data_IF_670999180498
#
_entry.id   IF_670999180498
#
_cell.length_a   1.000
_cell.length_b   1.000
_cell.length_c   1.000
_cell.angle_alpha   90.00
_cell.angle_beta   90.00
_cell.angle_gamma   90.00
#
_symmetry.space_group_name_H-M   'P 1'
#
loop_
_entity.id
_entity.type
_entity.pdbx_description
1 polymer ?
#
# COMPACT_ATOMS: atom_id res chain seq x y z
N UNK A 1 -11.80 -23.99 14.17
CA UNK A 1 -11.71 -22.12 14.29
C UNK A 1 -11.42 -21.92 12.86
N UNK A 2 -12.39 -20.60 12.86
CA UNK A 2 -12.96 -19.80 12.01
C UNK A 2 -12.75 -18.41 12.15
N UNK A 3 -11.58 -18.37 11.08
CA UNK A 3 -10.88 -16.99 11.08
C UNK A 3 -10.97 -16.23 9.74
N UNK A 4 -11.52 -14.81 10.41
CA UNK A 4 -12.43 -13.66 9.90
C UNK A 4 -11.78 -12.43 10.31
N UNK A 5 -11.17 -12.03 11.06
CA UNK A 5 -11.09 -11.05 11.71
C UNK A 5 -9.41 -10.21 10.67
N UNK A 6 -9.31 -10.55 9.80
CA UNK A 6 -7.58 -9.77 8.84
C UNK A 6 -8.08 -9.65 7.55
N UNK A 7 -9.11 -9.82 6.87
CA UNK A 7 -9.76 -9.72 5.24
C UNK A 7 -8.01 -10.82 4.41
N UNK A 8 -7.99 -11.63 4.94
CA UNK A 8 -7.18 -12.70 4.42
C UNK A 8 -8.43 -13.24 3.49
N UNK A 9 -7.68 -13.78 2.31
CA UNK A 9 -8.50 -14.58 1.37
C UNK A 9 -8.48 -16.25 1.57
N UNK A 10 -9.83 -16.74 1.89
CA UNK A 10 -10.19 -18.42 2.09
C UNK A 10 -9.45 -19.42 0.51
N UNK A 11 -9.32 -18.50 -0.27
CA UNK A 11 -8.85 -19.50 -1.39
C UNK A 11 -7.63 -19.18 -1.56
N UNK A 12 -6.57 -20.26 -1.27
CA UNK A 12 -5.02 -19.77 -2.08
C UNK A 12 -4.83 -19.47 -3.03
N UNK A 13 -3.92 -18.53 -2.93
CA UNK A 13 -3.56 -17.60 -5.03
C UNK A 13 -2.95 -19.01 -5.94
N UNK A 14 -2.19 -19.66 -5.30
CA UNK A 14 -1.37 -20.79 -6.07
C UNK A 14 -1.70 -21.91 -5.61
N UNK A 15 -1.65 -23.34 -6.33
CA UNK A 15 -1.75 -24.25 -5.52
C UNK A 15 -0.23 -25.08 -5.42
N UNK A 16 -0.47 -25.96 -4.50
CA UNK A 16 1.00 -26.49 -4.05
C UNK A 16 2.02 -26.98 -5.45
N UNK A 17 1.60 -27.45 -6.41
CA UNK A 17 2.40 -27.65 -7.28
C UNK A 17 2.91 -26.73 -7.65
N UNK A 18 2.69 -25.41 -7.93
CA UNK A 18 2.64 -24.19 -8.56
C UNK A 18 3.56 -23.28 -7.86
N UNK A 19 3.64 -23.47 -6.48
CA UNK A 19 4.59 -22.93 -5.37
C UNK A 19 5.53 -23.84 -5.29
N UNK A 20 5.71 -25.23 -5.19
CA UNK A 20 6.79 -26.11 -5.42
C UNK A 20 7.97 -25.80 -6.76
N UNK A 21 7.10 -25.37 -7.57
CA UNK A 21 7.38 -25.65 -9.02
C UNK A 21 8.35 -24.11 -8.92
N UNK A 22 7.63 -23.19 -8.67
CA UNK A 22 8.64 -21.56 -8.31
C UNK A 22 9.75 -21.93 -7.46
N UNK A 23 9.88 -22.80 -6.42
CA UNK A 23 10.89 -23.02 -5.39
C UNK A 23 11.67 -23.25 -5.89
N UNK A 24 11.71 -24.41 -6.88
CA UNK A 24 12.24 -25.57 -7.53
C UNK A 24 13.35 -24.89 -8.38
N UNK A 25 12.69 -23.71 -9.21
CA UNK A 25 13.49 -22.86 -10.43
C UNK A 25 13.92 -21.89 -9.95
N UNK A 26 14.26 -21.14 -8.59
CA UNK A 26 14.58 -20.38 -7.72
C UNK A 26 15.89 -20.76 -7.59
N UNK A 27 16.97 -19.64 -7.94
CA UNK A 27 17.98 -19.67 -7.90
C UNK A 27 18.54 -18.57 -6.03
N UNK A 28 17.98 -19.16 -5.02
CA UNK A 28 18.24 -17.86 -3.98
C UNK A 28 19.97 -17.83 -3.50
N UNK A 29 20.53 -18.14 -4.44
CA UNK A 29 22.23 -17.80 -4.04
C UNK A 29 22.28 -16.37 -4.57
N UNK A 30 21.64 -16.01 -5.82
CA UNK A 30 21.72 -14.79 -6.80
C UNK A 30 20.42 -13.92 -6.07
N UNK A 31 20.85 -12.59 -6.62
CA UNK A 31 20.05 -11.52 -6.64
C UNK A 31 18.50 -11.78 -7.72
N UNK A 32 17.87 -11.57 -7.57
CA UNK A 32 16.19 -11.56 -8.40
C UNK A 32 16.15 -10.52 -9.38
N UNK A 33 17.69 -9.68 -9.67
CA UNK A 33 17.43 -8.93 -10.21
C UNK A 33 16.45 -9.27 -11.92
N UNK A 34 16.65 -9.96 -12.37
CA UNK A 34 15.57 -10.37 -13.70
C UNK A 34 14.55 -10.73 -13.62
N UNK A 35 14.33 -11.46 -12.57
CA UNK A 35 12.85 -12.05 -11.87
C UNK A 35 12.26 -10.52 -11.24
N UNK A 36 12.73 -10.11 -10.82
CA UNK A 36 11.85 -8.36 -10.80
C UNK A 36 11.46 -7.75 -11.77
N UNK A 37 12.73 -7.41 -12.80
CA UNK A 37 11.90 -6.70 -13.91
C UNK A 37 11.00 -7.38 -14.80
N UNK A 38 10.99 -8.84 -14.89
CA UNK A 38 9.42 -9.32 -15.63
C UNK A 38 8.65 -9.38 -14.74
N UNK A 39 8.94 -9.64 -13.23
CA UNK A 39 7.38 -9.37 -12.95
C UNK A 39 6.88 -7.92 -13.03
N UNK A 40 7.50 -6.41 -12.87
CA UNK A 40 7.20 -5.14 -13.47
C UNK A 40 6.52 -5.05 -14.66
N UNK A 41 7.11 -6.08 -15.59
CA UNK A 41 6.43 -5.70 -17.03
C UNK A 41 5.53 -6.64 -17.27
N UNK A 42 5.44 -7.86 -16.91
CA UNK A 42 4.22 -8.58 -16.48
C UNK A 42 2.44 -8.21 -15.75
N UNK A 43 3.19 -7.14 -14.65
CA UNK A 43 2.35 -6.10 -13.52
C UNK A 43 1.59 -4.74 -14.49
N UNK A 44 2.59 -4.07 -15.31
CA UNK A 44 2.18 -2.90 -16.03
C UNK A 44 1.66 -3.81 -17.41
N UNK A 45 1.31 -4.67 -18.20
CA UNK A 45 0.84 -5.51 -19.31
C UNK A 45 -0.27 -5.93 -18.82
N UNK A 46 -0.56 -6.26 -18.04
CA UNK A 46 -1.87 -6.73 -17.08
C UNK A 46 -2.79 -5.61 -16.82
N UNK A 47 -2.40 -4.36 -16.06
CA UNK A 47 -2.85 -3.54 -16.15
C UNK A 47 -2.89 -1.93 -17.19
N UNK A 48 -2.39 -2.57 -18.17
CA UNK A 48 -2.09 -1.62 -19.48
C UNK A 48 -1.14 -0.27 -19.34
N UNK A 49 -0.24 -0.38 -18.09
CA UNK A 49 0.44 0.45 -17.89
C UNK A 49 1.90 0.50 -18.45
N UNK A 50 2.93 1.85 -18.11
CA UNK A 50 4.42 1.40 -19.02
C UNK A 50 4.96 0.91 -17.49
N UNK A 51 5.99 0.15 -17.87
CA UNK A 51 7.03 -0.40 -16.55
C UNK A 51 7.66 0.47 -15.79
N UNK A 52 7.53 2.00 -16.21
CA UNK A 52 8.28 2.90 -15.69
C UNK A 52 7.53 3.31 -14.38
N UNK A 53 5.71 3.32 -14.83
CA UNK A 53 4.89 3.63 -13.79
C UNK A 53 4.78 2.34 -12.77
N UNK A 54 5.64 1.25 -12.75
CA UNK A 54 5.34 0.47 -11.84
C UNK A 54 6.85 0.08 -11.04
N UNK A 55 6.72 -0.47 -9.21
CA UNK A 55 7.21 -0.33 -8.84
C UNK A 55 7.02 -1.50 -7.66
N UNK A 56 7.82 -2.39 -6.95
CA UNK A 56 7.31 -3.50 -6.32
C UNK A 56 7.45 -2.93 -4.83
N UNK A 57 7.14 -3.58 -4.07
CA UNK A 57 7.54 -3.34 -2.22
C UNK A 57 7.07 -4.44 -1.71
N UNK A 58 6.91 -4.67 -0.67
CA UNK A 58 7.22 -5.72 0.35
C UNK A 58 5.58 -5.28 1.04
N UNK A 59 4.50 -5.16 0.18
CA UNK A 59 3.34 -5.25 0.65
C UNK A 59 2.85 -3.49 0.62
N UNK A 60 1.65 -2.92 1.04
CA UNK A 60 1.55 -1.30 0.54
C UNK A 60 1.65 -0.81 1.98
N UNK A 61 1.88 -1.47 3.17
CA UNK A 61 2.92 -0.59 4.60
C UNK A 61 3.96 0.09 3.73
N UNK A 62 4.61 -1.14 3.09
CA UNK A 62 6.53 -0.13 2.87
C UNK A 62 5.87 1.41 2.28
N UNK A 63 4.99 0.80 1.07
CA UNK A 63 4.72 2.19 -0.02
C UNK A 63 3.99 3.48 0.23
N UNK A 64 3.25 3.21 1.72
CA UNK A 64 2.60 4.28 2.58
C UNK A 64 3.87 5.19 3.34
N UNK A 65 4.75 4.28 3.68
CA UNK A 65 5.51 4.79 4.76
C UNK A 65 6.86 5.61 3.12
N UNK A 66 7.29 4.85 2.25
CA UNK A 66 8.02 5.23 1.46
C UNK A 66 7.04 6.58 0.73
N UNK A 67 5.92 7.06 0.70
CA UNK A 67 5.27 7.75 -0.25
C UNK A 67 5.16 9.00 1.02
N UNK A 68 5.30 8.93 2.75
CA UNK A 68 5.37 10.33 3.69
C UNK A 68 6.87 10.56 3.41
N UNK A 69 7.39 9.23 2.97
CA UNK A 69 9.09 9.99 3.40
C UNK A 69 10.01 10.97 2.11
N UNK A 70 8.92 10.52 1.07
CA UNK A 70 9.48 10.98 -0.60
C UNK A 70 8.62 12.44 -0.85
N UNK A 71 7.63 12.62 -0.07
CA UNK A 71 6.49 13.64 0.19
C UNK A 71 6.98 15.08 0.17
N UNK A 72 7.07 16.13 -0.22
CA UNK A 72 7.38 17.59 0.54
C UNK A 72 7.16 17.83 2.35
N UNK A 73 7.12 18.55 2.66
CA UNK A 73 7.00 18.90 4.12
C UNK A 73 5.77 19.19 3.83
N UNK A 74 5.01 18.85 5.49
CA UNK A 74 3.47 18.59 5.74
C UNK A 74 2.72 17.68 6.29
N UNK A 75 1.68 18.10 7.00
CA UNK A 75 1.35 16.89 8.11
C UNK A 75 0.63 15.87 7.22
N UNK A 76 0.36 14.51 7.41
CA UNK A 76 -0.06 13.43 6.74
C UNK A 76 -1.57 13.90 7.02
N UNK A 77 -2.36 13.94 6.04
CA UNK A 77 -4.23 13.98 6.38
C UNK A 77 -4.53 12.80 6.08
N UNK A 78 -5.25 12.19 6.51
CA UNK A 78 -6.18 10.65 6.58
C UNK A 78 -7.85 10.83 6.69
N UNK A 79 -8.31 9.51 6.67
CA UNK A 79 -10.00 10.10 7.48
C UNK A 79 -10.00 9.42 8.27
N UNK A 80 -11.20 9.51 9.44
CA UNK A 80 -11.67 8.67 10.39
C UNK A 80 -13.03 8.65 10.21
N UNK A 81 -13.03 7.06 11.02
CA UNK A 81 -12.15 6.06 10.89
C UNK A 81 -11.42 5.77 9.63
N UNK A 82 -10.53 5.11 9.44
CA UNK A 82 -9.32 4.66 8.30
C UNK A 82 -8.08 3.73 9.03
N UNK A 83 -7.44 2.98 7.74
CA UNK A 83 -6.17 2.47 8.31
C UNK A 83 -5.72 2.78 9.28
N UNK A 84 -5.56 2.32 10.37
CA UNK A 84 -4.30 2.61 11.40
C UNK A 84 -2.77 2.88 10.95
N UNK A 85 -2.52 2.13 10.14
CA UNK A 85 -0.92 2.33 9.84
C UNK A 85 -0.43 3.72 8.75
N UNK A 86 -1.46 4.58 8.65
CA UNK A 86 -1.55 6.04 8.60
C UNK A 86 -0.42 6.64 9.37
N UNK A 87 -1.31 6.62 10.80
CA UNK A 87 -1.06 7.31 11.88
C UNK A 87 0.45 6.78 12.61
N UNK A 88 0.44 5.40 12.16
CA UNK A 88 1.34 4.53 13.18
C UNK A 88 2.98 5.58 11.87
N UNK A 89 2.55 4.98 10.59
CA UNK A 89 3.80 5.73 10.01
C UNK A 89 4.21 6.65 9.92
N UNK A 90 3.17 7.73 10.09
CA UNK A 90 3.34 9.24 10.03
C UNK A 90 4.47 9.63 11.63
N UNK A 91 3.74 9.02 12.35
CA UNK A 91 4.63 8.72 13.83
C UNK A 91 6.24 8.14 13.66
N UNK A 92 6.32 7.01 12.73
CA UNK A 92 7.32 7.08 12.68
C UNK A 92 8.53 7.66 12.18
N UNK A 93 7.96 8.09 11.19
CA UNK A 93 8.47 9.42 10.15
C UNK A 93 8.82 10.57 10.14
N UNK A 94 8.01 10.84 12.11
CA UNK A 94 8.35 11.98 12.57
C UNK A 94 7.29 13.29 11.59
N UNK A 95 6.34 12.90 11.18
CA UNK A 95 5.28 13.90 10.41
C UNK A 95 4.07 13.69 11.53
N UNK A 96 3.77 15.01 11.38
CA UNK A 96 2.49 15.63 11.78
C UNK A 96 0.98 14.96 11.45
N UNK A 97 0.37 14.45 12.53
CA UNK A 97 -0.83 13.54 11.65
C UNK A 97 -2.37 14.56 12.07
N UNK A 98 -3.04 15.06 10.65
CA UNK A 98 -4.84 15.42 10.56
C UNK A 98 -5.50 14.28 10.13
N UNK A 99 -7.09 14.62 10.65
CA UNK A 99 -7.85 13.88 10.50
C UNK A 99 -9.40 14.49 9.74
N UNK A 100 -10.04 14.03 8.91
CA UNK A 100 -11.15 14.49 8.26
C UNK A 100 -12.30 13.66 9.14
N UNK A 101 -12.67 13.45 10.22
CA UNK A 101 -14.28 12.53 10.75
C UNK A 101 -15.40 12.09 9.36
N UNK A 102 -15.59 10.99 9.68
CA UNK A 102 -17.17 10.61 8.86
C UNK A 102 -18.31 11.16 9.48
N UNK A 103 -19.06 11.60 9.26
CA UNK A 103 -20.71 11.43 9.70
C UNK A 103 -21.17 10.32 10.31
N UNK A 104 -22.13 10.41 10.78
CA UNK A 104 -23.40 9.56 11.53
C UNK A 104 -23.09 7.76 10.61
N UNK A 105 -23.47 8.59 9.03
CA UNK A 105 -23.45 6.88 8.47
C UNK A 105 -22.20 6.68 8.07
N UNK A 106 -21.21 7.27 8.50
CA UNK A 106 -19.83 6.84 7.98
C UNK A 106 -19.49 7.45 6.50
N UNK A 107 -20.07 8.44 5.87
CA UNK A 107 -19.42 9.04 5.07
C UNK A 107 -18.98 10.18 5.29
N UNK A 108 -17.73 10.59 3.96
CA UNK A 108 -17.06 11.30 3.80
C UNK A 108 -17.52 12.79 3.09
N UNK A 109 -17.21 13.97 3.76
CA UNK A 109 -17.69 15.01 2.79
C UNK A 109 -16.78 15.79 2.46
N UNK A 110 -16.67 16.00 0.81
CA UNK A 110 -15.51 16.76 -0.06
C UNK A 110 -15.06 17.48 0.21
N UNK A 111 -16.33 18.47 0.35
CA UNK A 111 -16.25 19.75 0.70
C UNK A 111 -15.39 20.03 1.96
N UNK A 112 -15.71 18.99 3.34
CA UNK A 112 -14.89 19.15 3.97
C UNK A 112 -13.66 18.68 3.80
N UNK A 113 -12.84 17.55 3.51
CA UNK A 113 -11.75 17.21 2.73
C UNK A 113 -11.44 18.65 2.75
N UNK A 114 -10.85 19.01 1.49
CA UNK A 114 -10.35 19.86 0.57
C UNK A 114 -10.44 21.16 1.24
N UNK A 115 -11.31 21.87 2.46
CA UNK A 115 -11.26 22.73 3.16
C UNK A 115 -9.88 22.76 4.00
N UNK A 116 -10.22 21.25 4.78
CA UNK A 116 -9.15 20.45 5.35
C UNK A 116 -7.63 20.53 4.86
N UNK A 117 -7.43 20.30 3.66
CA UNK A 117 -6.24 20.21 2.65
C UNK A 117 -5.70 21.63 2.52
N UNK A 118 -6.74 22.58 2.59
CA UNK A 118 -6.47 24.00 2.02
C UNK A 118 -6.10 24.90 3.62
N UNK A 119 -6.66 24.08 5.02
CA UNK A 119 -6.23 24.73 5.99
C UNK A 119 -5.05 24.27 6.79
N UNK A 120 -4.53 22.94 6.08
CA UNK A 120 -3.17 22.12 6.88
C UNK A 120 -2.24 22.43 6.09
N UNK A 121 -2.71 22.36 4.79
CA UNK A 121 -1.52 21.91 3.80
C UNK A 121 -0.27 21.22 3.60
N UNK A 122 -1.49 19.57 3.86
CA UNK A 122 -0.52 18.17 3.94
C UNK A 122 0.28 18.31 2.63
#
# INVERSE_FOLDING_TARGET
MIYIDKNESPIPALSKSEIAEVINHTDFRVYPETQYNDFLKAYADFYNLNTNQVLAANGSDEWIQNCILALPEGPVLTLSPDFVMYTEFARQTERDIEYVSCDQDFRFSLETILNRIDDVQP
#
